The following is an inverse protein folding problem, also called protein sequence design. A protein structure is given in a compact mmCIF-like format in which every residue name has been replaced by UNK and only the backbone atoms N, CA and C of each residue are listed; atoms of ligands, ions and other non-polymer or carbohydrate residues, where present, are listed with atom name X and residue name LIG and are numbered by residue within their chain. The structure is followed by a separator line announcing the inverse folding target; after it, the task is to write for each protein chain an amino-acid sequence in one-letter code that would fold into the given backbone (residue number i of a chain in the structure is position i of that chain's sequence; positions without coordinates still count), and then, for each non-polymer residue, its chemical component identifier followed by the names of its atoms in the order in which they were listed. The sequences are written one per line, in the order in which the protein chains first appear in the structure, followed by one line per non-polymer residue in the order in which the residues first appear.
data_IF_478497091819
#
_entry.id   IF_478497091819
#
_cell.length_a   1.000
_cell.length_b   1.000
_cell.length_c   1.000
_cell.angle_alpha   90.00
_cell.angle_beta   90.00
_cell.angle_gamma   90.00
#
_symmetry.space_group_name_H-M   'P 1'
#
loop_
_entity.id
_entity.type
_entity.pdbx_description
1 polymer ?
#
# COMPACT_ATOMS: atom_id res chain seq x y z
N UNK A 1 8.60 -8.05 -5.49
CA UNK A 1 7.23 -8.26 -6.70
C UNK A 1 6.25 -7.08 -6.16
N UNK A 2 5.77 -6.47 -6.99
CA UNK A 2 5.05 -5.05 -7.31
C UNK A 2 4.00 -5.08 -8.22
N UNK A 3 3.22 -4.03 -8.33
CA UNK A 3 1.91 -3.50 -9.41
C UNK A 3 2.65 -2.55 -10.27
N UNK A 4 2.84 -3.25 -11.79
CA UNK A 4 2.87 -1.68 -12.45
C UNK A 4 2.10 -1.23 -12.92
N UNK A 5 2.14 0.04 -12.77
CA UNK A 5 0.35 0.85 -13.14
C UNK A 5 0.97 1.58 -14.55
N UNK A 6 -0.12 1.05 -15.41
CA UNK A 6 -0.16 2.17 -16.78
C UNK A 6 -0.70 3.60 -16.56
N UNK A 7 -0.37 4.12 -17.38
CA UNK A 7 -1.51 5.50 -17.74
C UNK A 7 -0.16 6.75 -18.18
N UNK A 8 -0.36 7.83 -17.26
CA UNK A 8 0.69 9.25 -17.90
C UNK A 8 2.11 9.02 -16.70
N UNK A 9 3.09 8.92 -17.66
CA UNK A 9 4.61 8.98 -16.90
C UNK A 9 4.79 10.46 -16.20
N UNK A 10 5.11 9.42 -15.23
CA UNK A 10 5.55 10.80 -14.33
C UNK A 10 6.98 11.23 -14.81
N UNK A 11 6.92 12.37 -15.31
CA UNK A 11 8.32 12.83 -15.64
C UNK A 11 9.40 13.04 -14.16
N UNK A 12 10.35 12.47 -14.24
CA UNK A 12 11.72 13.00 -13.40
C UNK A 12 12.19 13.97 -13.71
N UNK A 13 12.34 14.95 -12.70
CA UNK A 13 12.88 16.15 -12.44
C UNK A 13 14.53 16.10 -13.04
N UNK A 14 15.02 15.04 -12.60
CA UNK A 14 16.74 15.01 -12.62
C UNK A 14 16.95 13.22 -13.06
N UNK A 15 17.78 12.88 -13.57
CA UNK A 15 17.60 11.94 -14.14
C UNK A 15 18.98 11.20 -13.30
N UNK A 16 18.80 10.95 -11.96
CA UNK A 16 19.60 10.95 -10.93
C UNK A 16 19.78 9.48 -10.40
N UNK A 17 20.62 8.27 -10.44
CA UNK A 17 20.15 7.32 -9.68
C UNK A 17 20.41 7.55 -8.36
N UNK A 18 19.50 7.22 -7.77
CA UNK A 18 19.65 7.53 -6.43
C UNK A 18 20.08 5.95 -5.33
N UNK A 19 20.76 5.79 -4.95
CA UNK A 19 21.30 5.25 -3.67
C UNK A 19 20.74 4.38 -3.04
N UNK A 20 20.61 3.63 -3.05
CA UNK A 20 20.08 1.93 -2.87
C UNK A 20 19.59 2.42 -1.23
N UNK A 21 18.46 2.23 -1.05
CA UNK A 21 17.41 2.76 0.33
C UNK A 21 16.70 1.71 0.51
N UNK A 22 16.25 1.53 1.87
CA UNK A 22 15.49 0.49 2.23
C UNK A 22 14.13 0.92 1.58
N UNK A 23 13.32 -0.27 1.32
CA UNK A 23 12.15 0.02 0.89
C UNK A 23 11.02 -0.91 1.54
N UNK A 24 9.52 -0.50 1.78
CA UNK A 24 8.70 -1.20 2.39
C UNK A 24 7.05 -1.44 1.62
N UNK A 25 6.61 -2.54 2.27
CA UNK A 25 4.90 -2.58 1.41
C UNK A 25 4.77 -1.75 1.34
N UNK A 26 4.13 -1.10 -0.06
CA UNK A 26 3.55 -0.01 -0.47
C UNK A 26 4.16 0.80 -0.49
N UNK A 27 5.46 0.85 -1.09
CA UNK A 27 6.10 2.11 -1.76
C UNK A 27 5.71 2.13 -2.95
N UNK A 28 5.67 3.29 -3.66
CA UNK A 28 5.23 3.63 -4.68
C UNK A 28 6.65 4.39 -5.57
N UNK A 29 7.19 3.05 -6.48
CA UNK A 29 8.68 3.31 -7.08
C UNK A 29 8.53 4.61 -8.20
N UNK A 30 9.24 4.96 -9.14
CA UNK A 30 9.36 5.92 -10.20
C UNK A 30 10.45 5.35 -10.88
N UNK A 31 10.30 4.06 -11.84
CA UNK A 31 11.46 3.98 -12.55
C UNK A 31 12.11 4.75 -13.60
N UNK A 32 13.10 4.67 -14.76
CA UNK A 32 13.29 5.68 -16.22
C UNK A 32 12.13 5.46 -16.83
N UNK A 33 11.72 4.26 -16.67
CA UNK A 33 10.04 4.59 -17.70
C UNK A 33 9.04 5.66 -17.35
N UNK A 34 9.08 6.05 -16.23
CA UNK A 34 8.17 6.50 -15.89
C UNK A 34 6.63 6.12 -15.29
N UNK A 35 6.51 5.05 -15.54
CA UNK A 35 5.34 4.32 -15.17
C UNK A 35 5.62 3.55 -13.47
N UNK A 36 4.68 4.04 -12.31
CA UNK A 36 4.71 3.68 -11.26
C UNK A 36 4.58 2.12 -10.96
N UNK A 37 5.64 1.72 -9.88
CA UNK A 37 5.38 0.50 -9.15
C UNK A 37 5.31 0.49 -7.95
N UNK A 38 4.13 0.08 -7.89
CA UNK A 38 3.66 0.07 -5.85
C UNK A 38 4.37 -1.60 -5.48
N UNK A 39 5.28 -1.79 -4.60
CA UNK A 39 5.54 -2.37 -3.96
C UNK A 39 4.66 -3.36 -3.16
N UNK A 40 4.60 -4.41 -3.62
CA UNK A 40 3.06 -5.53 -2.61
C UNK A 40 4.14 -6.70 -1.17
N UNK A 41 3.42 -7.37 -0.77
CA UNK A 41 4.11 -8.24 0.05
C UNK A 41 5.29 -8.88 0.22
N UNK A 42 5.65 -9.50 -1.11
CA UNK A 42 6.96 -10.07 -1.85
C UNK A 42 7.94 -9.17 -2.42
N UNK A 43 7.62 -7.64 -2.05
CA UNK A 43 8.71 -6.43 -2.71
C UNK A 43 9.63 -6.92 -2.23
N UNK A 44 10.75 -6.45 -3.02
CA UNK A 44 12.24 -6.18 -2.25
C UNK A 44 12.04 -5.54 -1.55
N UNK A 45 13.07 -5.32 -0.53
CA UNK A 45 13.29 -4.83 0.79
C UNK A 45 14.38 -3.52 0.81
N UNK A 46 15.30 -3.76 -0.88
CA UNK A 46 16.29 -2.20 -0.75
C UNK A 46 15.59 -1.97 -2.15
N UNK A 47 16.04 -0.60 -2.82
CA UNK A 47 16.32 -0.58 -4.15
C UNK A 47 16.30 1.26 -4.63
N UNK A 48 16.79 1.26 -5.81
CA UNK A 48 17.60 2.36 -6.10
C UNK A 48 16.70 3.45 -6.89
N UNK A 49 15.45 3.05 -7.25
CA UNK A 49 14.44 3.68 -7.89
C UNK A 49 13.57 4.50 -6.57
N UNK A 50 13.25 6.24 -7.11
CA UNK A 50 13.01 6.96 -6.43
C UNK A 50 11.51 6.97 -5.81
N UNK A 51 10.88 7.26 -4.51
CA UNK A 51 9.46 6.96 -4.39
C UNK A 51 9.28 7.99 -4.15
N UNK A 52 7.66 8.28 -4.79
CA UNK A 52 6.85 9.48 -5.17
C UNK A 52 6.36 9.46 -3.78
N UNK A 53 5.72 8.27 -3.25
CA UNK A 53 5.21 8.76 -1.87
C UNK A 53 4.74 6.85 -1.55
N UNK A 54 3.64 6.07 -0.73
CA UNK A 54 3.78 5.14 -0.16
C UNK A 54 2.08 5.21 0.39
N UNK A 55 1.39 3.72 -0.15
CA UNK A 55 0.03 3.58 0.19
C UNK A 55 0.18 3.32 1.68
N UNK A 56 -0.70 4.41 2.58
CA UNK A 56 -1.37 3.85 4.03
C UNK A 56 -1.92 2.57 4.17
N UNK A 57 -1.20 1.82 5.24
CA UNK A 57 -1.13 0.53 5.68
C UNK A 57 -2.86 0.16 5.39
N UNK A 58 -3.71 0.89 5.55
CA UNK A 58 -5.34 1.20 6.25
C UNK A 58 -6.03 0.58 4.46
N UNK A 59 -4.83 1.07 3.36
CA UNK A 59 -5.59 0.52 1.96
C UNK A 59 -4.65 -0.80 1.38
N UNK A 60 -3.53 -1.27 2.31
CA UNK A 60 -2.92 -2.06 1.29
C UNK A 60 -3.99 -3.29 1.19
N UNK A 61 -4.79 -3.85 1.99
CA UNK A 61 -5.67 -5.09 1.27
C UNK A 61 -6.43 -4.70 0.81
N UNK A 62 -6.97 -3.64 0.50
CA UNK A 62 -8.45 -2.80 -0.63
C UNK A 62 -7.17 -2.75 -2.12
N UNK A 63 -5.92 -2.67 -1.91
CA UNK A 63 -4.96 -2.28 -3.33
C UNK A 63 -4.97 -4.08 -3.98
N UNK A 64 -5.08 -5.16 -2.62
CA UNK A 64 -4.28 -6.34 -2.95
C UNK A 64 -5.28 -7.23 -3.54
N UNK A 65 -6.75 -6.92 -3.81
CA UNK A 65 -8.02 -7.67 -4.12
C UNK A 65 -8.12 -6.78 -5.89
N UNK A 66 -7.27 -5.73 -6.08
CA UNK A 66 -7.50 -5.17 -7.44
C UNK A 66 -7.01 -5.96 -8.83
N UNK A 67 -8.22 -6.32 -9.64
CA UNK A 67 -7.79 -7.25 -10.63
C UNK A 67 -7.03 -6.45 -11.82
N UNK A 68 -6.34 -7.34 -12.89
CA UNK A 68 -5.36 -6.58 -13.60
C UNK A 68 -6.05 -5.73 -14.73
N UNK A 69 -6.39 -4.74 -15.07
CA UNK A 69 -6.92 -3.85 -16.03
C UNK A 69 -7.87 -2.86 -14.76
N UNK A 70 -8.42 -2.99 -13.86
CA UNK A 70 -9.26 -2.53 -12.67
C UNK A 70 -8.28 -0.71 -13.15
N UNK A 71 -8.86 0.11 -13.04
CA UNK A 71 -8.63 1.35 -12.57
C UNK A 71 -8.84 1.67 -11.58
N UNK A 72 -7.82 2.58 -10.72
CA UNK A 72 -8.33 3.45 -9.40
C UNK A 72 -7.78 4.32 -9.48
N UNK A 73 -7.55 5.24 -8.71
CA UNK A 73 -6.72 7.12 -8.34
C UNK A 73 -6.08 6.58 -7.16
N UNK A 74 -4.95 7.48 -6.79
CA UNK A 74 -4.61 7.62 -5.31
C UNK A 74 -5.29 9.20 -5.14
N UNK A 75 -5.76 8.82 -3.63
CA UNK A 75 -5.86 10.08 -2.85
C UNK A 75 -5.04 10.11 -2.18
N UNK A 76 -4.28 11.60 -2.24
CA UNK A 76 -3.13 12.21 -0.91
C UNK A 76 -3.38 12.56 0.40
N UNK A 77 -3.40 12.01 1.21
CA UNK A 77 -3.50 12.23 2.39
C UNK A 77 -2.12 12.24 3.74
N UNK A 78 -2.79 13.34 4.88
CA UNK A 78 -1.28 13.10 5.58
C UNK A 78 -1.29 12.08 6.26
N UNK A 79 -0.60 12.16 7.40
CA UNK A 79 0.37 10.85 8.10
C UNK A 79 -0.37 10.86 9.13
N UNK A 80 -1.14 11.87 9.44
CA UNK A 80 -1.71 11.77 11.07
C UNK A 80 -3.48 11.33 10.74
N UNK A 81 -3.58 11.38 8.74
CA UNK A 81 -5.09 10.80 8.49
C UNK A 81 -4.80 9.43 8.23
N UNK A 82 -3.56 9.23 7.74
CA UNK A 82 -3.24 7.74 7.91
C UNK A 82 -3.61 6.67 8.92
N UNK A 83 -2.92 7.44 10.53
CA UNK A 83 -2.71 7.07 11.38
C UNK A 83 -4.21 6.96 11.97
N UNK A 84 -5.17 7.69 11.94
CA UNK A 84 -6.19 7.84 12.66
C UNK A 84 -7.24 6.82 11.92
N UNK A 85 -7.12 5.85 10.36
CA UNK A 85 -8.16 5.24 9.80
C UNK A 85 -7.80 3.88 9.94
N UNK A 86 -5.94 3.88 10.06
CA UNK A 86 -5.41 2.91 11.15
C UNK A 86 -6.04 2.33 12.42
N UNK A 87 -6.11 3.44 13.19
CA UNK A 87 -6.65 2.93 14.84
C UNK A 87 -7.96 2.84 14.48
N UNK A 88 -8.71 3.47 14.02
CA UNK A 88 -10.04 3.29 13.14
C UNK A 88 -10.48 1.47 12.74
N UNK A 89 -9.44 1.50 12.09
CA UNK A 89 -9.91 -0.23 11.22
C UNK A 89 -9.08 -1.15 12.55
N UNK A 90 -8.10 -0.87 13.33
CA UNK A 90 -7.59 -1.78 14.72
C UNK A 90 -8.87 -1.80 15.52
N UNK A 91 -9.47 -0.82 16.09
CA UNK A 91 -10.71 -0.55 16.74
C UNK A 91 -11.97 -1.56 16.46
N UNK A 92 -12.34 -1.46 14.80
CA UNK A 92 -13.41 -2.69 14.84
C UNK A 92 -13.04 -3.95 14.26
N UNK A 93 -11.52 -4.17 14.49
CA UNK A 93 -11.11 -5.89 14.39
C UNK A 93 -11.37 -6.10 16.05
N UNK A 94 -11.05 -4.85 16.91
CA UNK A 94 -11.10 -5.28 18.38
C UNK A 94 -12.47 -5.92 18.33
N UNK A 95 -13.44 -4.83 18.52
CA UNK A 95 -15.00 -5.12 18.17
C UNK A 95 -15.17 -6.58 17.70
N UNK A 96 -15.37 -6.17 16.38
CA UNK A 96 -15.32 -7.80 15.98
C UNK A 96 -14.89 -8.96 16.55
N UNK A 97 -13.75 -9.14 16.74
CA UNK A 97 -13.06 -10.66 18.33
C UNK A 97 -14.04 -10.74 19.00
N UNK A 98 -14.31 -9.47 19.66
CA UNK A 98 -14.95 -9.24 21.20
C UNK A 98 -16.20 -9.90 20.72
N UNK A 99 -17.28 -9.71 19.84
CA UNK A 99 -18.37 -10.02 19.32
C UNK A 99 -18.30 -11.42 18.98
N UNK A 100 -17.49 -11.80 18.26
CA UNK A 100 -17.27 -12.97 18.14
C UNK A 100 -16.57 -14.22 19.17
N UNK A 101 -16.13 -13.82 19.88
CA UNK A 101 -15.85 -14.58 21.23
C UNK A 101 -17.06 -14.96 21.92
N UNK A 102 -17.52 -13.79 22.22
CA UNK A 102 -19.24 -13.80 22.88
C UNK A 102 -20.01 -14.58 22.67
N UNK A 103 -20.35 -14.76 20.93
CA UNK A 103 -21.02 -15.48 20.27
C UNK A 103 -20.89 -16.47 20.09
N UNK A 104 -19.84 -17.19 19.77
CA UNK A 104 -19.31 -18.52 19.32
C UNK A 104 -18.74 -19.41 20.17
N UNK A 105 -19.01 -19.09 21.72
CA UNK A 105 -18.77 -20.16 22.94
C UNK A 105 -19.61 -20.58 22.83
N UNK A 106 -19.64 -21.75 21.99
CA UNK A 106 -20.77 -22.96 21.80
C UNK A 106 -21.46 -23.59 20.50
N UNK A 107 -20.57 -22.83 19.52
CA UNK A 107 -20.62 -23.33 18.20
C UNK A 107 -19.96 -24.21 18.06
N UNK A 108 -19.82 -25.76 18.18
CA UNK A 108 -18.98 -26.65 17.57
C UNK A 108 -19.25 -27.52 16.27
N UNK A 109 -18.19 -26.86 15.27
CA UNK A 109 -18.03 -27.71 13.93
C UNK A 109 -18.37 -29.04 13.95
#
# INVERSE_FOLDING_TARGET
MGYRLNGKQVKRKEDKQLLTEATTFGSIQIPPNGLPIILMADGQPTGGYPKIGQVAKVDLSKLSQIRPGRVFRFQKITVEEAIHLLEERIHFYRQMKYVMKENWEGVTL
#
